data_IF_569144639165
#
_entry.id   IF_569144639165
#
_cell.length_a   1.000
_cell.length_b   1.000
_cell.length_c   1.000
_cell.angle_alpha   90.00
_cell.angle_beta   90.00
_cell.angle_gamma   90.00
#
_symmetry.space_group_name_H-M   'P 1'
#
loop_
_entity.id
_entity.type
_entity.pdbx_description
1 polymer ?
#
# COMPACT_ATOMS: atom_id res chain seq x y z
N UNK A 1 -9.63 -3.52 27.59
CA UNK A 1 -9.75 -2.47 26.50
C UNK A 1 -9.52 -2.51 25.39
N UNK A 2 -10.56 -1.78 24.58
CA UNK A 2 -10.55 -2.48 23.14
C UNK A 2 -9.28 -1.50 22.36
N UNK A 3 -8.65 -1.84 21.77
CA UNK A 3 -7.26 -1.20 21.33
C UNK A 3 -7.75 -1.16 19.53
N UNK A 4 -7.73 -0.50 19.01
CA UNK A 4 -7.87 0.54 17.64
C UNK A 4 -6.32 1.05 17.31
N UNK A 5 -5.99 0.15 16.33
CA UNK A 5 -4.50 0.84 15.98
C UNK A 5 -4.97 2.00 14.54
N UNK A 6 -4.16 3.20 15.09
CA UNK A 6 -4.07 4.04 14.68
C UNK A 6 -3.70 3.97 12.85
N UNK A 7 -4.07 4.80 11.74
CA UNK A 7 -3.92 4.68 10.65
C UNK A 7 -2.68 5.18 10.24
N UNK A 8 -1.56 4.50 9.22
CA UNK A 8 -0.37 5.23 8.80
C UNK A 8 -0.72 6.43 7.66
N UNK A 9 0.42 7.10 8.42
CA UNK A 9 0.24 8.70 7.71
C UNK A 9 0.41 8.78 6.13
N UNK A 10 0.13 9.37 5.81
CA UNK A 10 0.49 9.64 4.04
C UNK A 10 1.84 10.22 4.01
N UNK A 11 2.44 9.77 2.67
CA UNK A 11 3.99 9.99 2.13
C UNK A 11 3.58 11.09 1.47
N UNK A 12 4.99 11.85 1.77
CA UNK A 12 4.66 12.94 1.53
C UNK A 12 4.98 13.61 -0.02
N UNK A 13 4.67 14.48 -0.52
CA UNK A 13 4.33 14.96 -1.89
C UNK A 13 5.58 14.93 -3.01
N UNK A 14 6.14 15.21 -3.80
CA UNK A 14 7.21 16.08 -4.20
C UNK A 14 7.33 17.32 -4.84
N UNK A 15 8.26 18.04 -4.89
CA UNK A 15 8.34 18.87 -5.40
C UNK A 15 7.65 19.33 -7.00
N UNK A 16 7.10 20.42 -7.51
CA UNK A 16 6.20 20.34 -8.56
C UNK A 16 7.16 19.87 -9.78
N UNK A 17 8.24 20.08 -10.01
CA UNK A 17 8.68 19.35 -11.40
C UNK A 17 9.66 18.45 -11.26
N UNK A 18 10.34 18.19 -9.80
CA UNK A 18 11.00 17.08 -9.72
C UNK A 18 10.90 16.32 -8.29
N UNK A 19 11.17 15.25 -8.19
CA UNK A 19 11.37 14.27 -6.73
C UNK A 19 10.61 13.72 -6.81
N UNK A 20 10.98 12.69 -6.03
CA UNK A 20 10.26 10.88 -5.33
C UNK A 20 9.26 11.39 -4.57
N UNK A 21 8.46 10.45 -4.78
CA UNK A 21 6.99 10.65 -3.48
C UNK A 21 7.72 10.07 -2.00
N UNK A 22 7.51 10.64 -1.34
CA UNK A 22 7.69 10.00 -0.11
C UNK A 22 7.12 8.50 0.39
N UNK A 23 7.59 7.58 1.19
CA UNK A 23 6.33 6.33 1.31
C UNK A 23 5.56 6.49 2.28
N UNK A 24 4.15 6.13 1.88
CA UNK A 24 3.38 6.03 3.20
C UNK A 24 3.65 5.19 4.56
N UNK A 25 3.13 5.72 5.52
CA UNK A 25 3.49 5.12 7.29
C UNK A 25 2.64 3.77 7.34
N UNK A 26 3.25 2.82 7.82
CA UNK A 26 2.48 2.17 8.43
C UNK A 26 1.15 1.81 9.19
N UNK A 27 0.23 0.97 9.09
CA UNK A 27 -0.74 1.04 10.41
C UNK A 27 -0.33 0.70 11.22
N UNK A 28 -1.24 1.03 12.58
CA UNK A 28 -0.90 0.68 14.11
C UNK A 28 -1.32 -0.49 14.14
N UNK A 29 -0.89 -1.31 14.96
CA UNK A 29 -1.66 -2.58 15.57
C UNK A 29 -2.35 -2.13 16.25
N UNK A 30 -4.17 -3.08 16.78
CA UNK A 30 -4.74 -3.04 17.41
C UNK A 30 -5.75 -4.54 18.13
N UNK A 31 -5.87 -4.55 19.09
CA UNK A 31 -6.39 -5.87 19.63
C UNK A 31 -7.89 -6.19 19.00
N UNK A 32 -8.28 -4.92 18.86
CA UNK A 32 -9.73 -5.63 17.96
C UNK A 32 -9.74 -5.27 16.53
N UNK A 33 -9.23 -3.58 16.07
CA UNK A 33 -9.06 -3.44 14.53
C UNK A 33 -7.70 -2.86 14.74
N UNK A 34 -7.05 -3.27 13.41
CA UNK A 34 -5.64 -1.94 13.13
C UNK A 34 -6.21 -0.99 12.21
N UNK A 35 -4.98 -0.34 12.22
CA UNK A 35 -4.95 0.16 11.24
C UNK A 35 -4.50 0.41 9.86
N UNK A 36 -5.19 0.82 8.78
CA UNK A 36 -4.79 1.24 7.95
C UNK A 36 -3.06 1.90 7.31
N UNK A 37 -2.30 1.37 6.11
CA UNK A 37 -1.43 1.50 5.92
C UNK A 37 -1.25 3.34 5.11
N UNK A 38 -0.51 4.02 5.13
CA UNK A 38 -0.78 5.18 4.90
C UNK A 38 -0.78 5.49 3.04
N UNK A 39 -1.28 5.86 2.06
CA UNK A 39 -1.13 6.00 1.11
C UNK A 39 0.41 6.98 0.24
N UNK A 40 1.10 5.96 -0.28
CA UNK A 40 2.46 6.38 -0.99
C UNK A 40 2.34 8.53 -1.66
N UNK A 41 3.48 8.72 -1.61
CA UNK A 41 3.63 10.15 -2.07
C UNK A 41 3.47 10.39 -3.43
N UNK A 42 2.81 10.97 -4.06
CA UNK A 42 3.19 11.11 -5.91
C UNK A 42 4.49 12.22 -5.73
N UNK A 43 5.09 11.40 -7.22
CA UNK A 43 6.25 12.17 -7.75
C UNK A 43 6.02 13.54 -8.17
N UNK A 44 7.13 14.06 -8.32
CA UNK A 44 6.88 16.11 -9.27
C UNK A 44 6.33 15.31 -10.83
N UNK A 45 6.15 16.38 -11.50
CA UNK A 45 5.80 16.50 -12.73
C UNK A 45 6.78 15.42 -13.51
N UNK A 46 7.82 15.85 -13.64
CA UNK A 46 8.91 15.77 -14.83
C UNK A 46 9.26 14.28 -15.03
N UNK A 47 10.16 14.19 -13.85
CA UNK A 47 11.15 13.69 -13.14
C UNK A 47 10.88 12.91 -12.17
N UNK A 48 10.45 12.07 -11.79
CA UNK A 48 10.37 10.73 -10.14
C UNK A 48 9.57 9.89 -10.01
N UNK A 49 9.81 9.08 -9.50
CA UNK A 49 9.00 8.06 -8.74
C UNK A 49 8.09 8.22 -7.50
N UNK A 50 6.90 7.64 -7.82
CA UNK A 50 6.27 7.10 -6.21
C UNK A 50 6.11 6.54 -5.56
N UNK A 51 5.90 6.66 -4.07
CA UNK A 51 6.20 6.28 -2.90
C UNK A 51 6.06 5.16 -2.66
N UNK A 52 6.27 4.16 -2.21
CA UNK A 52 5.49 2.75 -1.86
C UNK A 52 4.35 3.04 -0.64
N UNK A 53 3.48 2.59 -0.84
CA UNK A 53 2.33 2.56 0.23
C UNK A 53 2.34 1.96 1.45
N UNK A 54 1.98 2.01 2.28
CA UNK A 54 2.08 1.34 3.78
C UNK A 54 1.27 0.11 3.78
N UNK A 55 2.22 -0.59 4.94
CA UNK A 55 1.28 -2.10 5.17
C UNK A 55 0.59 -1.62 6.18
N UNK A 56 -0.60 -2.17 6.01
CA UNK A 56 -1.72 -2.54 6.98
C UNK A 56 -1.40 -3.32 8.26
N UNK A 57 -1.79 -2.47 9.39
CA UNK A 57 -1.54 -2.94 10.25
C UNK A 57 -1.82 -4.46 11.00
N UNK A 58 -1.21 -5.04 12.61
CA UNK A 58 -2.10 -6.18 12.52
C UNK A 58 -2.84 -6.18 13.40
N UNK A 59 -4.09 -6.82 13.35
CA UNK A 59 -5.60 -6.79 13.78
C UNK A 59 -5.93 -7.94 14.96
N UNK A 60 -6.62 -7.86 15.92
CA UNK A 60 -6.94 -9.04 16.76
C UNK A 60 -7.84 -9.80 15.90
N UNK A 61 -9.10 -9.12 15.55
CA UNK A 61 -10.07 -9.82 15.28
C UNK A 61 -10.28 -8.88 13.33
N UNK A 62 -9.99 -7.87 12.72
CA UNK A 62 -9.45 -7.15 12.17
C UNK A 62 -8.45 -6.38 11.44
N UNK A 63 -8.06 -6.68 10.59
CA UNK A 63 -6.46 -6.04 10.00
C UNK A 63 -6.95 -5.42 9.40
N UNK A 64 -5.73 -4.25 9.42
CA UNK A 64 -5.71 -3.04 8.59
C UNK A 64 -5.36 -3.46 7.07
N UNK A 65 -5.82 -2.46 5.97
CA UNK A 65 -5.73 -2.75 4.38
C UNK A 65 -4.34 -2.21 4.49
N UNK A 66 -3.46 -2.51 3.60
CA UNK A 66 -2.54 -1.88 2.39
C UNK A 66 -2.55 -0.65 1.92
N UNK A 67 -1.94 0.23 2.08
CA UNK A 67 -2.00 1.58 1.14
C UNK A 67 -1.53 1.86 0.01
N UNK A 68 -2.46 2.45 -0.99
CA UNK A 68 -2.12 2.63 -2.28
C UNK A 68 -0.50 3.04 -2.57
N UNK A 69 -0.14 2.45 -3.10
CA UNK A 69 1.33 3.21 -3.73
C UNK A 69 1.24 4.41 -4.47
N UNK A 70 2.20 5.22 -4.53
CA UNK A 70 2.19 6.67 -4.89
C UNK A 70 2.26 6.74 -6.38
N UNK A 71 1.79 7.90 -7.32
CA UNK A 71 2.17 8.06 -9.11
C UNK A 71 3.70 8.27 -8.94
N UNK A 72 4.23 7.74 -9.70
CA UNK A 72 5.41 8.19 -10.37
C UNK A 72 5.52 9.75 -11.39
N UNK A 73 6.29 10.36 -11.89
CA UNK A 73 5.80 11.74 -12.69
C UNK A 73 5.71 11.34 -13.98
N UNK A 74 4.82 12.75 -14.57
CA UNK A 74 4.07 12.59 -16.09
C UNK A 74 5.39 12.18 -17.43
N UNK A 75 6.24 12.31 -16.97
CA UNK A 75 7.07 11.76 -18.18
C UNK A 75 8.19 11.17 -18.29
N UNK A 76 8.93 10.97 -16.79
CA UNK A 76 9.91 9.94 -16.70
C UNK A 76 9.33 9.40 -15.11
N UNK A 77 8.94 8.20 -14.72
CA UNK A 77 8.70 8.19 -13.78
C UNK A 77 7.89 6.79 -13.45
N UNK A 78 8.41 6.06 -11.91
CA UNK A 78 7.58 4.40 -11.93
C UNK A 78 6.45 4.72 -10.92
N UNK A 79 5.87 4.20 -10.90
CA UNK A 79 4.77 4.17 -10.29
C UNK A 79 5.39 3.35 -8.96
N UNK A 80 5.14 3.66 -7.67
CA UNK A 80 5.42 3.00 -6.42
C UNK A 80 4.00 1.61 -6.23
N UNK A 81 4.75 0.60 -4.98
CA UNK A 81 4.12 -0.24 -5.33
C UNK A 81 3.14 0.19 -4.17
N UNK A 82 2.05 -1.00 -4.17
CA UNK A 82 1.22 -0.86 -3.17
C UNK A 82 1.68 -1.99 -1.39
N UNK A 83 1.20 -1.63 -0.80
CA UNK A 83 1.61 -2.12 0.62
C UNK A 83 1.01 -3.22 0.83
N UNK A 84 1.69 -4.23 1.76
CA UNK A 84 1.07 -5.38 1.88
C UNK A 84 -0.46 -4.93 2.83
N UNK A 85 -1.56 -6.06 3.02
CA UNK A 85 -2.44 -6.00 3.84
C UNK A 85 -2.32 -6.32 5.11
N UNK A 86 -2.97 -5.93 6.41
CA UNK A 86 -2.01 -6.98 7.80
C UNK A 86 -2.77 -8.05 8.44
N UNK A 87 -1.95 -8.61 8.90
CA UNK A 87 -2.46 -10.08 9.18
C UNK A 87 -3.67 -9.98 10.62
N UNK A 88 -4.31 -10.42 11.11
CA UNK A 88 -5.67 -11.02 11.83
C UNK A 88 -4.80 -12.10 12.62
N UNK A 89 -5.21 -12.35 14.04
CA UNK A 89 -5.47 -13.16 14.82
C UNK A 89 -6.67 -14.38 14.57
N UNK A 90 -7.75 -13.47 14.63
CA UNK A 90 -8.95 -14.08 14.56
C UNK A 90 -9.85 -14.32 13.37
N UNK A 91 -10.19 -12.95 12.85
CA UNK A 91 -10.68 -12.74 11.75
C UNK A 91 -9.95 -11.77 10.44
N UNK A 92 -10.24 -11.53 9.60
CA UNK A 92 -9.83 -12.08 8.28
C UNK A 92 -8.87 -11.02 7.93
N UNK A 93 -7.86 -11.27 7.45
CA UNK A 93 -6.77 -10.80 7.32
C UNK A 93 -7.23 -8.86 6.13
N UNK A 94 -6.22 -8.39 5.84
CA UNK A 94 -6.45 -7.08 5.72
C UNK A 94 -6.10 -6.83 3.76
N UNK A 95 -6.94 -6.39 3.32
CA UNK A 95 -6.60 -6.37 1.99
C UNK A 95 -4.88 -5.84 1.01
N UNK A 96 -4.33 -6.14 0.61
CA UNK A 96 -3.48 -5.70 -0.26
C UNK A 96 -3.83 -3.93 -0.67
N UNK A 97 -2.82 -3.17 -0.95
CA UNK A 97 -2.90 -1.69 -1.61
C UNK A 97 -2.56 -2.45 -2.82
N UNK A 98 -3.56 -0.85 -3.90
CA UNK A 98 -2.94 -1.01 -5.12
C UNK A 98 -1.72 -0.82 -5.74
N UNK A 99 -1.10 -0.54 -6.43
CA UNK A 99 0.38 0.11 -7.00
C UNK A 99 0.01 1.20 -7.55
N UNK A 100 0.70 1.99 -7.79
CA UNK A 100 0.96 3.41 -8.48
C UNK A 100 1.01 3.38 -9.28
N UNK A 101 0.67 4.06 -10.36
CA UNK A 101 0.43 4.57 -11.92
C UNK A 101 1.92 5.15 -11.96
N UNK A 102 2.19 4.50 -13.30
CA UNK A 102 3.29 4.90 -14.20
C UNK A 102 3.19 6.52 -14.83
N UNK A 103 4.49 6.87 -15.42
CA UNK A 103 4.63 8.09 -16.48
C UNK A 103 4.73 7.49 -17.82
N UNK A 104 4.91 8.60 -18.44
CA UNK A 104 5.21 8.22 -20.23
C UNK A 104 6.52 6.86 -20.49
N UNK A 105 7.30 7.86 -19.72
CA UNK A 105 8.55 6.50 -19.33
C UNK A 105 8.89 5.62 -17.91
N UNK A 106 8.06 4.47 -17.96
CA UNK A 106 7.99 3.91 -16.65
C UNK A 106 6.93 2.99 -16.18
N UNK A 107 7.51 2.04 -15.52
CA UNK A 107 6.76 0.96 -15.43
C UNK A 107 5.84 0.95 -14.04
N UNK A 108 4.45 0.33 -14.10
CA UNK A 108 3.45 0.88 -13.11
C UNK A 108 4.22 0.37 -11.49
N UNK A 109 3.76 0.28 -10.35
CA UNK A 109 3.90 -0.07 -9.22
C UNK A 109 2.86 -1.80 -8.98
N UNK A 110 3.44 -2.47 -8.50
CA UNK A 110 3.01 -3.72 -8.26
C UNK A 110 1.85 -3.54 -6.64
N UNK A 111 0.89 -4.24 -7.28
CA UNK A 111 -0.11 -3.94 -5.79
C UNK A 111 0.06 -5.10 -4.79
N UNK A 112 -0.22 -4.59 -3.59
CA UNK A 112 0.61 -5.28 -2.42
C UNK A 112 -0.34 -7.13 -2.28
N UNK A 113 0.14 -7.80 -1.39
CA UNK A 113 -0.10 -8.80 -1.05
C UNK A 113 -1.97 -8.49 -0.05
N UNK A 114 -2.41 -9.54 -0.09
CA UNK A 114 -3.48 -9.69 1.51
C UNK A 114 -2.74 -10.35 2.40
N UNK A 115 -3.09 -9.69 3.82
CA UNK A 115 -3.01 -10.33 4.79
C UNK A 115 -3.42 -11.60 5.34
N UNK A 116 -2.95 -12.32 6.05
CA UNK A 116 -3.76 -14.07 6.68
C UNK A 116 -4.41 -13.19 7.77
N UNK A 117 -5.10 -14.86 8.05
CA UNK A 117 -5.50 -15.11 9.49
C UNK A 117 -5.56 -16.35 10.04
N UNK A 118 -5.32 -15.84 11.26
CA UNK A 118 -4.57 -16.89 12.64
C UNK A 118 -5.74 -17.90 12.85
N UNK A 119 -7.23 -17.83 12.67
CA UNK A 119 -7.91 -18.98 12.74
C UNK A 119 -8.12 -19.54 11.65
N UNK A 120 -7.71 -20.81 11.92
CA UNK A 120 -6.85 -22.07 10.84
C UNK A 120 -8.22 -22.55 9.60
N UNK A 121 -8.98 -21.35 9.09
CA UNK A 121 -10.54 -21.39 7.94
C UNK A 121 -11.02 -20.43 7.01
N UNK A 122 -10.47 -19.51 7.48
CA UNK A 122 -10.58 -18.04 6.66
C UNK A 122 -10.08 -18.19 5.39
N UNK A 123 -11.02 -18.92 4.67
CA UNK A 123 -11.06 -19.02 2.89
C UNK A 123 -10.69 -17.63 2.33
N UNK A 124 -9.29 -17.34 1.38
CA UNK A 124 -8.59 -16.94 0.90
C UNK A 124 -9.68 -15.79 -0.44
N UNK A 125 -10.18 -15.60 -0.09
CA UNK A 125 -11.82 -14.83 -0.70
C UNK A 125 -11.13 -13.77 -1.21
N UNK A 126 -10.16 -13.88 -2.25
CA UNK A 126 -9.58 -12.66 -2.74
C UNK A 126 -8.02 -11.82 -2.13
N UNK A 127 -7.18 -12.99 -2.15
CA UNK A 127 -6.01 -12.36 -2.94
C UNK A 127 -6.33 -11.32 -4.13
N UNK A 128 -6.18 -9.83 -4.12
CA UNK A 128 -6.30 -9.20 -4.71
C UNK A 128 -5.52 -9.89 -5.81
N UNK A 129 -5.83 -10.00 -7.38
CA UNK A 129 -4.30 -10.87 -8.22
C UNK A 129 -3.19 -9.17 -8.28
N UNK A 130 -1.96 -9.70 -8.32
CA UNK A 130 -1.00 -9.26 -8.53
C UNK A 130 -1.31 -8.53 -10.33
N UNK A 131 -1.61 -7.40 -10.20
CA UNK A 131 -1.43 -7.12 -11.35
C UNK A 131 0.16 -6.78 -12.06
N UNK A 132 0.41 -7.94 -12.75
CA UNK A 132 1.56 -8.19 -13.58
C UNK A 132 1.03 -7.46 -14.91
N UNK A 133 1.96 -6.02 -15.06
CA UNK A 133 2.39 -5.78 -16.04
C UNK A 133 2.63 -4.05 -16.04
N UNK A 134 4.23 -3.52 -16.56
CA UNK A 134 4.88 -3.85 -17.52
C UNK A 134 6.25 -3.94 -17.32
N UNK A 135 6.84 -5.11 -18.19
CA UNK A 135 8.28 -4.72 -18.67
C UNK A 135 8.40 -4.27 -19.86
N UNK A 136 9.21 -2.93 -20.09
CA UNK A 136 9.29 -1.88 -20.82
C UNK A 136 10.27 -2.88 -22.17
N UNK A 137 9.38 -3.39 -23.21
CA UNK A 137 11.09 -3.32 -24.24
C UNK A 137 11.18 -1.93 -24.99
#
# INVERSE_FOLDING_TARGET
MVGIGGAGAAGGKAGLFFGNGGAGGSGGTGNQSAGAGGAGGNAGLLIGVGGAGGEGGIGGITAGKGGAGGTGALLIGNGGDGGDGGNSFQGNGGDGGIGGNAGLFGGGGTGGAGGGSGSGGARSVRAATAATAATPS
#
